data_IF_371422504128
#
_entry.id   IF_371422504128
#
_cell.length_a   1.000
_cell.length_b   1.000
_cell.length_c   1.000
_cell.angle_alpha   90.00
_cell.angle_beta   90.00
_cell.angle_gamma   90.00
#
_symmetry.space_group_name_H-M   'P 1'
#
loop_
_entity.id
_entity.type
_entity.pdbx_description
1 polymer ?
#
# COMPACT_ATOMS: atom_id res chain seq x y z
N UNK A 1 74.99 26.37 -29.25
CA UNK A 1 73.56 26.96 -29.15
C UNK A 1 72.89 25.64 -28.29
N UNK A 2 71.96 26.06 -27.05
CA UNK A 2 71.59 25.19 -25.97
C UNK A 2 70.89 23.95 -26.04
N UNK A 3 71.69 22.95 -25.27
CA UNK A 3 71.20 21.92 -24.85
C UNK A 3 69.91 22.28 -24.28
N UNK A 4 68.74 21.54 -24.85
CA UNK A 4 67.09 21.66 -24.40
C UNK A 4 66.92 20.26 -24.03
N UNK A 5 67.67 20.57 -22.58
CA UNK A 5 67.05 19.83 -21.81
C UNK A 5 65.71 19.34 -22.00
N UNK A 6 65.03 17.99 -22.01
CA UNK A 6 63.74 17.81 -22.09
C UNK A 6 63.06 18.08 -20.93
N UNK A 7 62.11 19.14 -20.51
CA UNK A 7 61.06 19.15 -19.12
C UNK A 7 60.41 17.92 -18.56
N UNK A 8 60.79 17.93 -17.35
CA UNK A 8 60.39 16.87 -16.87
C UNK A 8 58.62 16.31 -17.58
N UNK A 9 57.81 17.02 -17.37
CA UNK A 9 56.31 17.09 -18.33
C UNK A 9 56.23 16.17 -19.38
N UNK A 10 58.07 16.61 -20.79
CA UNK A 10 57.11 16.04 -21.98
C UNK A 10 58.13 14.45 -21.68
N UNK A 11 58.85 14.16 -20.49
CA UNK A 11 59.35 12.74 -20.64
C UNK A 11 58.02 12.20 -20.20
N UNK A 12 57.27 12.10 -19.05
CA UNK A 12 55.53 11.82 -18.47
C UNK A 12 55.10 12.15 -19.77
N UNK A 13 54.47 12.73 -20.58
CA UNK A 13 53.61 12.81 -21.48
C UNK A 13 54.22 11.63 -22.80
N UNK A 14 55.49 11.36 -22.64
CA UNK A 14 56.02 10.75 -23.83
C UNK A 14 56.03 9.08 -23.05
N UNK A 15 55.94 9.33 -22.07
CA UNK A 15 55.91 7.25 -21.18
C UNK A 15 54.56 6.92 -20.55
N UNK A 16 53.66 7.68 -20.45
CA UNK A 16 51.98 7.65 -20.27
C UNK A 16 51.09 6.87 -21.35
N UNK A 17 50.27 5.66 -20.87
CA UNK A 17 49.38 5.40 -21.35
C UNK A 17 48.26 6.46 -22.15
N UNK A 18 48.17 7.67 -21.63
CA UNK A 18 47.17 8.55 -21.62
C UNK A 18 47.11 9.09 -23.30
N UNK A 19 46.16 8.34 -24.03
CA UNK A 19 46.35 8.95 -25.81
C UNK A 19 45.94 10.49 -25.91
N UNK A 20 47.31 10.52 -26.74
CA UNK A 20 46.99 12.52 -27.01
C UNK A 20 47.90 13.61 -26.63
N UNK A 21 48.14 13.26 -25.10
CA UNK A 21 49.31 13.72 -24.36
C UNK A 21 50.11 14.09 -25.11
N UNK A 22 50.78 13.11 -25.54
CA UNK A 22 52.28 13.02 -26.64
C UNK A 22 52.53 14.26 -27.54
N UNK A 23 51.23 14.22 -27.89
CA UNK A 23 50.87 15.41 -28.65
C UNK A 23 51.30 16.24 -28.72
N UNK A 24 50.73 17.26 -27.46
CA UNK A 24 50.52 18.30 -26.64
C UNK A 24 51.36 18.83 -26.44
N UNK A 25 52.62 17.63 -25.12
CA UNK A 25 53.81 17.96 -25.04
C UNK A 25 55.25 17.52 -26.08
N UNK A 26 55.23 17.82 -27.58
CA UNK A 26 56.12 17.80 -28.29
C UNK A 26 56.86 18.62 -28.15
N UNK A 27 58.52 18.33 -28.70
CA UNK A 27 59.40 19.49 -28.28
C UNK A 27 59.30 20.26 -29.40
N UNK A 28 60.04 21.40 -29.21
CA UNK A 28 59.87 22.79 -29.70
C UNK A 28 58.53 24.20 -29.63
N UNK A 29 58.77 24.99 -30.76
CA UNK A 29 57.87 25.89 -30.68
C UNK A 29 55.95 25.29 -30.68
N UNK A 30 55.29 26.41 -30.51
CA UNK A 30 54.06 26.65 -30.30
C UNK A 30 53.02 26.21 -31.89
N UNK A 31 53.00 24.87 -32.27
CA UNK A 31 52.60 25.29 -33.86
C UNK A 31 50.45 24.60 -33.74
N UNK A 32 49.77 25.22 -35.18
CA UNK A 32 48.90 25.10 -35.40
C UNK A 32 48.27 23.67 -34.91
N UNK A 33 49.13 22.87 -34.88
CA UNK A 33 49.11 21.31 -34.68
C UNK A 33 48.94 20.81 -33.55
N UNK A 34 50.09 21.34 -32.82
CA UNK A 34 49.99 21.17 -30.93
C UNK A 34 48.00 21.88 -30.62
N UNK A 35 48.13 22.88 -31.01
CA UNK A 35 46.87 23.55 -30.88
C UNK A 35 45.64 22.49 -30.93
N UNK A 36 45.40 21.88 -32.18
CA UNK A 36 44.59 20.96 -32.50
C UNK A 36 44.19 19.90 -31.61
N UNK A 37 45.98 19.17 -31.40
CA UNK A 37 45.48 18.11 -30.23
C UNK A 37 45.47 18.35 -28.71
N UNK A 38 46.01 19.53 -28.84
CA UNK A 38 45.50 20.06 -27.10
C UNK A 38 43.62 19.94 -26.75
N UNK A 39 43.22 21.25 -27.73
CA UNK A 39 41.40 21.58 -28.26
C UNK A 39 40.95 19.98 -28.30
N UNK A 40 41.62 19.18 -29.10
CA UNK A 40 40.90 17.67 -28.95
C UNK A 40 41.17 16.60 -27.84
N UNK A 41 42.35 16.88 -27.30
CA UNK A 41 42.39 16.27 -25.83
C UNK A 41 41.58 16.43 -24.72
N UNK A 42 40.96 17.80 -24.40
CA UNK A 42 40.52 18.62 -23.72
C UNK A 42 39.38 18.29 -23.81
N UNK A 43 39.02 18.42 -25.16
CA UNK A 43 37.55 18.56 -25.58
C UNK A 43 36.73 16.94 -25.49
N UNK A 44 37.91 15.80 -25.30
CA UNK A 44 37.85 14.42 -24.98
C UNK A 44 37.26 14.22 -23.96
N UNK A 45 38.18 14.89 -23.00
CA UNK A 45 37.97 14.75 -21.42
C UNK A 45 36.89 15.43 -20.71
N UNK A 46 36.62 16.83 -21.55
CA UNK A 46 35.37 16.99 -21.11
C UNK A 46 34.35 16.55 -21.36
N UNK A 47 33.92 15.84 -22.81
CA UNK A 47 33.41 14.77 -23.10
C UNK A 47 32.91 13.80 -22.09
N UNK A 48 34.17 13.05 -21.90
CA UNK A 48 34.12 11.85 -20.52
C UNK A 48 34.04 12.43 -19.61
N UNK A 49 34.56 13.51 -19.26
CA UNK A 49 33.39 13.77 -17.64
C UNK A 49 32.22 14.38 -17.30
N UNK A 50 31.83 14.83 -18.49
CA UNK A 50 30.16 15.18 -18.76
C UNK A 50 29.39 13.89 -18.36
N UNK A 51 29.71 12.98 -19.58
CA UNK A 51 28.65 11.77 -19.72
C UNK A 51 29.08 10.91 -18.46
N UNK A 52 30.34 10.50 -17.99
CA UNK A 52 30.48 10.04 -16.79
C UNK A 52 29.91 10.21 -15.48
N UNK A 53 29.91 11.92 -15.39
CA UNK A 53 29.34 12.01 -14.56
C UNK A 53 27.51 11.72 -14.74
N UNK A 54 26.79 12.04 -15.99
CA UNK A 54 25.41 11.80 -16.48
C UNK A 54 25.15 10.09 -15.65
N UNK A 55 26.30 9.41 -16.01
CA UNK A 55 25.89 8.03 -16.14
C UNK A 55 25.68 7.66 -14.44
N UNK A 56 27.13 8.32 -13.78
CA UNK A 56 26.84 7.80 -12.07
C UNK A 56 25.69 8.93 -11.57
N UNK A 57 25.03 9.45 -12.02
CA UNK A 57 24.49 10.38 -11.54
C UNK A 57 22.50 9.58 -11.61
N UNK A 58 22.65 9.09 -12.61
CA UNK A 58 21.70 8.39 -13.18
C UNK A 58 21.97 7.09 -12.52
N UNK A 59 23.09 6.32 -12.14
CA UNK A 59 23.01 5.35 -11.24
C UNK A 59 22.46 5.58 -9.78
N UNK A 60 22.74 6.37 -9.36
CA UNK A 60 22.10 7.34 -8.53
C UNK A 60 20.78 7.76 -8.18
N UNK A 61 20.29 7.54 -9.08
CA UNK A 61 18.45 7.68 -9.34
C UNK A 61 17.41 6.89 -9.25
N UNK A 62 18.36 5.41 -8.74
CA UNK A 62 18.11 3.97 -8.49
C UNK A 62 16.79 3.72 -9.30
N UNK A 63 16.88 4.31 -10.75
CA UNK A 63 15.79 3.53 -11.93
C UNK A 63 15.59 2.41 -12.10
N UNK A 64 14.23 2.03 -12.17
CA UNK A 64 14.23 0.38 -12.16
C UNK A 64 13.18 0.48 -13.50
N UNK A 65 12.79 -0.64 -14.24
CA UNK A 65 12.19 -0.79 -15.50
C UNK A 65 11.43 -1.96 -14.48
N UNK A 66 10.29 -1.92 -14.56
CA UNK A 66 9.66 -3.22 -14.53
C UNK A 66 9.03 -4.18 -16.01
N UNK A 67 9.44 -5.29 -16.19
CA UNK A 67 8.67 -6.43 -17.01
C UNK A 67 7.23 -6.97 -16.57
N UNK A 68 6.63 -6.98 -17.38
CA UNK A 68 4.95 -7.89 -16.66
C UNK A 68 5.04 -8.54 -17.86
N UNK A 69 5.10 -10.11 -17.44
CA UNK A 69 4.86 -11.23 -17.87
C UNK A 69 3.23 -12.22 -17.57
N UNK A 70 2.64 -12.52 -18.57
CA UNK A 70 1.87 -13.47 -18.32
C UNK A 70 2.10 -14.98 -18.90
N UNK A 71 1.84 -15.61 -16.93
CA UNK A 71 2.18 -17.42 -17.78
C UNK A 71 1.24 -18.29 -16.97
N UNK A 72 0.86 -18.87 -17.98
CA UNK A 72 -0.58 -19.73 -17.32
C UNK A 72 0.33 -20.97 -16.81
N UNK A 73 -0.64 -20.98 -15.38
CA UNK A 73 -0.70 -22.21 -14.28
C UNK A 73 -1.40 -23.10 -14.83
N UNK A 74 -0.70 -24.41 -14.51
CA UNK A 74 -2.10 -25.01 -14.23
C UNK A 74 -2.69 -25.65 -13.07
N UNK A 75 -2.71 -24.80 -12.07
CA UNK A 75 -3.10 -24.57 -10.45
C UNK A 75 -3.12 -23.20 -10.05
N UNK A 76 -3.82 -22.90 -9.55
CA UNK A 76 -3.66 -21.53 -9.10
C UNK A 76 -4.49 -21.23 -7.47
N UNK A 77 -3.19 -20.88 -6.34
CA UNK A 77 -4.23 -20.74 -4.88
C UNK A 77 -5.01 -20.27 -4.91
N UNK A 78 -6.43 -20.32 -4.44
CA UNK A 78 -7.71 -19.73 -4.26
C UNK A 78 -7.30 -18.62 -3.42
N UNK A 79 -8.01 -17.06 -3.93
CA UNK A 79 -7.33 -16.29 -3.03
C UNK A 79 -8.64 -16.44 -2.03
N UNK A 80 -8.04 -15.63 -0.79
CA UNK A 80 -8.91 -15.33 0.47
C UNK A 80 -10.41 -14.39 -0.39
N UNK A 81 -11.37 -14.70 0.27
CA UNK A 81 -12.91 -14.19 -0.09
C UNK A 81 -13.34 -13.15 0.57
N UNK A 82 -13.15 -12.06 0.95
CA UNK A 82 -14.07 -11.78 2.37
C UNK A 82 -15.59 -11.01 1.89
N UNK A 83 -16.38 -11.33 2.14
CA UNK A 83 -17.91 -10.92 2.51
C UNK A 83 -18.35 -9.92 3.35
N UNK A 84 -18.88 -8.75 3.29
CA UNK A 84 -19.34 -7.88 3.96
C UNK A 84 -21.01 -7.28 3.78
N UNK A 85 -21.75 -7.52 4.64
CA UNK A 85 -23.24 -6.80 4.51
C UNK A 85 -22.67 -5.27 4.31
N UNK A 86 -23.26 -4.63 3.63
CA UNK A 86 -23.43 -2.92 3.60
C UNK A 86 -23.38 -2.26 4.96
N UNK A 87 -24.92 -2.78 5.04
CA UNK A 87 -25.64 -2.71 6.27
C UNK A 87 -24.68 -3.13 7.23
N UNK A 88 -24.06 -2.17 8.59
CA UNK A 88 -23.58 -2.45 9.11
C UNK A 88 -24.01 -3.55 10.68
N UNK A 89 -25.61 -3.38 10.64
CA UNK A 89 -25.85 -4.04 11.91
C UNK A 89 -27.64 -4.29 11.28
N UNK A 90 -28.37 -5.38 12.11
CA UNK A 90 -29.40 -5.57 12.04
C UNK A 90 -30.24 -4.47 13.22
N UNK A 91 -31.09 -3.83 12.78
CA UNK A 91 -32.01 -2.75 13.89
C UNK A 91 -32.65 -3.56 14.25
N UNK A 92 -33.06 -4.98 14.16
CA UNK A 92 -34.26 -5.66 15.04
C UNK A 92 -32.94 -6.31 16.36
N UNK A 93 -31.64 -6.12 16.23
CA UNK A 93 -30.92 -6.61 17.33
C UNK A 93 -30.08 -5.40 18.24
N UNK A 94 -31.12 -4.15 17.99
CA UNK A 94 -30.68 -2.87 18.38
C UNK A 94 -31.43 -2.97 19.86
N UNK A 95 -30.66 -2.87 21.28
CA UNK A 95 -31.41 -2.70 22.21
C UNK A 95 -31.02 -0.86 22.76
N UNK A 96 -32.19 -0.55 23.63
CA UNK A 96 -32.19 0.73 24.50
C UNK A 96 -30.98 1.46 25.29
N UNK A 97 -30.26 0.08 25.26
CA UNK A 97 -28.74 -0.06 26.40
C UNK A 97 -27.56 0.66 25.00
N UNK A 98 -28.01 0.16 23.87
CA UNK A 98 -27.03 0.30 22.83
C UNK A 98 -26.89 2.11 21.90
N UNK A 99 -28.24 2.03 22.07
CA UNK A 99 -28.64 3.73 21.58
C UNK A 99 -28.29 4.32 22.88
N UNK A 100 -28.34 3.98 23.76
CA UNK A 100 -28.04 5.14 24.73
C UNK A 100 -26.11 5.25 24.73
N UNK A 101 -25.55 4.13 24.44
CA UNK A 101 -24.54 4.50 24.53
C UNK A 101 -23.70 4.71 22.71
N UNK A 102 -24.35 4.05 22.06
CA UNK A 102 -23.52 4.33 20.40
C UNK A 102 -24.59 5.05 19.77
N UNK A 103 -26.11 5.23 20.03
CA UNK A 103 -27.59 5.95 19.10
C UNK A 103 -26.60 6.65 18.05
N UNK A 104 -25.57 7.94 18.55
CA UNK A 104 -24.60 9.17 18.15
C UNK A 104 -23.79 8.80 17.33
N UNK A 105 -23.00 7.36 17.19
CA UNK A 105 -22.23 6.85 16.26
C UNK A 105 -23.00 6.14 15.31
N UNK A 106 -24.17 5.78 15.44
CA UNK A 106 -24.71 4.96 14.59
C UNK A 106 -25.55 5.73 13.46
N UNK A 107 -25.49 7.13 13.75
CA UNK A 107 -26.41 8.27 13.07
C UNK A 107 -28.05 8.16 13.40
N UNK A 108 -28.15 7.47 14.17
CA UNK A 108 -29.98 7.14 14.83
C UNK A 108 -30.40 8.20 15.75
N UNK A 109 -29.59 8.81 16.60
CA UNK A 109 -29.21 9.74 17.27
C UNK A 109 -28.50 10.58 17.28
N UNK A 110 -29.33 12.23 18.31
CA UNK A 110 -27.73 13.44 18.27
C UNK A 110 -27.26 13.62 19.30
N UNK A 111 -26.63 14.40 19.65
CA UNK A 111 -26.18 14.97 20.83
C UNK A 111 -26.85 15.06 22.07
N UNK A 112 -28.27 15.06 21.65
CA UNK A 112 -29.05 15.66 23.04
C UNK A 112 -30.09 14.40 23.23
N UNK A 113 -29.33 12.95 22.18
CA UNK A 113 -30.24 12.18 22.41
C UNK A 113 -31.79 11.87 22.07
N UNK A 114 -31.84 12.50 21.14
CA UNK A 114 -32.93 12.70 20.01
C UNK A 114 -33.13 11.99 18.76
N UNK A 115 -33.89 11.75 18.18
CA UNK A 115 -33.72 11.36 16.71
C UNK A 115 -34.27 12.01 15.78
N UNK A 116 -33.29 12.33 15.23
CA UNK A 116 -32.91 13.31 13.96
C UNK A 116 -34.15 13.45 12.96
N UNK A 117 -34.47 14.46 12.31
CA UNK A 117 -35.33 14.34 11.12
C UNK A 117 -36.48 13.13 11.00
N UNK A 118 -37.29 12.98 12.11
CA UNK A 118 -38.09 12.07 12.39
C UNK A 118 -39.09 11.55 10.97
N UNK A 119 -39.36 12.50 10.13
CA UNK A 119 -40.26 12.78 9.28
C UNK A 119 -39.72 12.07 7.86
N UNK A 120 -38.36 11.50 7.93
CA UNK A 120 -37.87 10.97 6.89
C UNK A 120 -37.84 9.75 7.17
N UNK A 121 -38.41 8.89 8.40
CA UNK A 121 -38.35 7.55 8.62
C UNK A 121 -39.98 6.87 8.72
N UNK A 122 -39.45 5.74 8.10
CA UNK A 122 -41.18 4.37 7.69
C UNK A 122 -41.59 5.10 9.10
N UNK A 123 -43.11 5.13 9.23
CA UNK A 123 -43.68 5.12 10.44
C UNK A 123 -43.80 3.96 11.17
N UNK A 124 -43.35 2.77 10.94
CA UNK A 124 -43.22 1.27 11.64
C UNK A 124 -42.07 1.38 12.37
N UNK A 125 -41.20 1.55 11.68
CA UNK A 125 -39.64 1.80 12.07
C UNK A 125 -39.30 2.89 13.23
N UNK A 126 -39.54 4.23 12.69
CA UNK A 126 -40.11 5.53 13.73
C UNK A 126 -40.35 5.08 14.81
N UNK A 127 -41.88 4.27 15.37
CA UNK A 127 -42.61 3.54 16.50
C UNK A 127 -41.56 2.94 17.01
N UNK A 128 -40.70 2.04 16.86
CA UNK A 128 -40.04 1.19 17.20
C UNK A 128 -39.04 1.51 17.68
N UNK A 129 -38.24 2.78 17.13
CA UNK A 129 -37.05 3.55 17.21
C UNK A 129 -37.38 4.40 18.47
N UNK A 130 -38.23 5.48 18.49
CA UNK A 130 -39.01 6.02 19.43
C UNK A 130 -38.83 5.17 20.86
N UNK A 131 -39.85 4.00 20.86
CA UNK A 131 -39.47 3.08 21.93
C UNK A 131 -38.42 2.78 22.56
N UNK A 132 -37.39 2.30 21.91
CA UNK A 132 -36.33 1.57 22.02
C UNK A 132 -35.17 3.30 22.75
N UNK A 133 -35.61 4.15 22.05
CA UNK A 133 -34.90 5.41 22.23
C UNK A 133 -35.87 6.25 23.60
N UNK A 134 -36.61 5.91 24.11
CA UNK A 134 -37.32 6.53 25.38
C UNK A 134 -35.94 6.24 27.04
N UNK A 135 -35.33 7.35 27.15
CA UNK A 135 -34.27 7.10 28.63
C UNK A 135 -34.89 7.76 29.40
N UNK A 136 -36.16 8.51 29.55
CA UNK A 136 -37.01 8.70 30.86
C UNK A 136 -36.78 8.16 31.98
N UNK A 137 -36.63 6.70 32.30
CA UNK A 137 -36.32 6.22 33.66
C UNK A 137 -35.32 5.01 33.06
N UNK A 138 -34.47 5.11 32.12
CA UNK A 138 -33.33 4.43 32.00
C UNK A 138 -32.55 4.43 32.63
N UNK A 139 -31.76 2.73 33.03
CA UNK A 139 -30.54 3.15 34.04
C UNK A 139 -29.53 2.38 33.04
N UNK A 140 -28.57 2.78 32.47
CA UNK A 140 -27.20 2.38 31.78
C UNK A 140 -27.06 1.10 32.43
N UNK A 141 -26.71 0.40 31.51
CA UNK A 141 -26.06 -0.97 31.90
C UNK A 141 -24.22 -1.33 31.41
N UNK A 142 -23.71 -2.11 31.83
CA UNK A 142 -22.22 -1.97 31.22
C UNK A 142 -22.81 -2.34 29.50
N UNK A 143 -21.73 -1.65 28.96
CA UNK A 143 -21.34 -1.50 27.89
C UNK A 143 -20.13 -1.95 26.87
N UNK A 144 -19.68 -2.52 25.89
CA UNK A 144 -18.65 -3.36 25.02
C UNK A 144 -19.16 -3.02 23.51
N UNK A 145 -17.82 -2.55 23.37
CA UNK A 145 -18.33 -2.00 21.68
C UNK A 145 -17.88 -3.49 21.13
N UNK A 146 -17.20 -4.54 21.60
CA UNK A 146 -17.24 -5.81 20.79
C UNK A 146 -18.22 -6.20 20.73
N UNK A 147 -18.50 -6.64 22.24
CA UNK A 147 -19.95 -7.34 22.33
C UNK A 147 -20.81 -6.69 21.26
N UNK A 148 -21.01 -5.47 21.59
CA UNK A 148 -22.17 -5.30 20.44
C UNK A 148 -21.69 -5.27 19.48
N UNK A 149 -20.92 -4.83 18.58
CA UNK A 149 -20.70 -5.02 17.15
C UNK A 149 -20.74 -6.30 17.02
N UNK A 150 -20.29 -7.38 17.56
CA UNK A 150 -20.48 -8.83 17.45
C UNK A 150 -22.25 -9.34 17.20
N UNK A 151 -22.78 -8.67 18.58
CA UNK A 151 -24.07 -9.11 18.67
C UNK A 151 -24.98 -8.60 17.51
N UNK A 152 -25.11 -7.41 17.18
CA UNK A 152 -25.66 -6.46 16.61
C UNK A 152 -25.64 -6.71 14.79
N UNK A 153 -24.38 -6.85 14.29
CA UNK A 153 -23.93 -7.14 12.91
C UNK A 153 -24.14 -8.40 12.38
N UNK A 154 -24.38 -8.73 11.01
CA UNK A 154 -25.08 -9.51 10.33
C UNK A 154 -24.73 -11.01 10.76
N UNK A 155 -25.31 -12.04 10.90
CA UNK A 155 -25.06 -13.61 11.02
C UNK A 155 -24.86 -14.01 9.21
N UNK A 156 -23.97 -14.55 8.90
CA UNK A 156 -23.66 -15.49 7.74
C UNK A 156 -24.43 -16.09 7.37
N UNK A 157 -25.00 -16.92 8.81
CA UNK A 157 -25.87 -18.40 8.28
C UNK A 157 -27.26 -17.61 8.04
N UNK A 158 -27.48 -16.31 8.29
CA UNK A 158 -28.63 -16.06 7.93
C UNK A 158 -28.79 -15.28 6.46
N UNK A 159 -27.84 -14.65 6.20
CA UNK A 159 -27.61 -14.00 4.46
C UNK A 159 -27.31 -15.99 3.71
N UNK A 160 -26.38 -16.59 3.74
CA UNK A 160 -25.83 -17.41 2.94
C UNK A 160 -26.70 -18.60 2.86
N UNK A 161 -27.56 -18.61 1.60
CA UNK A 161 -28.56 -19.67 1.16
C UNK A 161 -27.71 -20.69 0.43
N UNK A 162 -26.89 -20.36 -0.61
CA UNK A 162 -26.29 -21.56 -0.72
C UNK A 162 -24.96 -21.27 -1.12
N UNK A 163 -24.27 -22.43 -1.09
CA UNK A 163 -22.41 -21.91 -1.50
C UNK A 163 -21.91 -23.48 -1.97
N UNK A 164 -21.04 -23.09 -2.83
CA UNK A 164 -20.39 -24.28 -3.71
C UNK A 164 -19.21 -23.87 -4.15
N UNK A 165 -18.00 -24.49 -3.89
CA UNK A 165 -17.06 -24.67 -3.73
C UNK A 165 -16.42 -25.67 -4.85
N UNK A 166 -15.84 -25.61 -6.25
CA UNK A 166 -15.10 -26.33 -7.06
C UNK A 166 -16.27 -28.05 -6.77
N UNK A 167 -17.45 -27.54 -7.21
CA UNK A 167 -18.09 -28.97 -6.66
C UNK A 167 -18.67 -29.40 -5.70
N UNK A 168 -17.81 -28.82 -4.59
CA UNK A 168 -18.36 -29.65 -2.99
C UNK A 168 -19.45 -28.22 -2.26
N UNK A 169 -20.23 -28.74 -1.83
CA UNK A 169 -20.53 -28.05 -0.62
C UNK A 169 -20.08 -27.50 0.60
N UNK A 170 -20.45 -25.77 0.50
CA UNK A 170 -19.45 -25.23 1.54
C UNK A 170 -21.29 -24.68 2.72
N UNK A 171 -20.58 -24.51 3.85
CA UNK A 171 -21.80 -23.80 5.05
C UNK A 171 -20.57 -22.31 5.18
N UNK A 172 -21.56 -21.84 6.64
CA UNK A 172 -21.01 -20.52 7.49
C UNK A 172 -19.88 -20.87 8.56
N UNK A 173 -20.26 -21.91 8.33
CA UNK A 173 -18.62 -22.52 9.45
C UNK A 173 -17.41 -22.74 9.07
N UNK A 174 -17.30 -22.72 7.17
CA UNK A 174 -16.03 -22.62 6.40
C UNK A 174 -15.58 -21.06 6.44
N UNK A 175 -16.06 -20.24 6.93
CA UNK A 175 -15.99 -18.64 6.83
C UNK A 175 -15.56 -18.40 7.91
N UNK A 176 -14.60 -17.59 8.48
CA UNK A 176 -13.93 -17.64 9.25
C UNK A 176 -14.29 -15.51 9.88
N UNK A 177 -15.24 -15.26 10.77
CA UNK A 177 -15.84 -14.11 11.00
C UNK A 177 -14.64 -12.73 11.73
N UNK A 178 -14.43 -11.91 10.96
CA UNK A 178 -13.61 -10.47 11.05
C UNK A 178 -13.85 -9.57 11.60
N UNK A 179 -14.12 -8.82 12.10
CA UNK A 179 -14.37 -7.69 12.46
C UNK A 179 -13.21 -6.08 11.33
N UNK A 180 -14.07 -5.78 10.53
CA UNK A 180 -13.94 -4.69 9.58
C UNK A 180 -14.45 -3.37 9.67
N UNK A 181 -13.60 -2.53 10.53
CA UNK A 181 -14.01 -0.73 11.05
C UNK A 181 -15.21 -1.35 12.05
N UNK A 182 -16.53 -0.79 11.24
CA UNK A 182 -17.73 -1.31 12.04
C UNK A 182 -18.84 -2.68 11.50
N UNK A 183 -17.75 -3.00 10.62
CA UNK A 183 -19.01 -4.26 10.30
C UNK A 183 -18.38 -5.63 10.43
N UNK A 184 -19.23 -6.16 10.37
CA UNK A 184 -18.70 -8.03 10.74
C UNK A 184 -18.83 -8.51 9.25
N UNK A 185 -17.38 -8.94 8.90
CA UNK A 185 -17.21 -9.68 7.45
C UNK A 185 -16.88 -11.03 7.41
N UNK A 186 -16.69 -11.68 6.90
CA UNK A 186 -16.52 -13.15 6.42
C UNK A 186 -15.54 -13.53 5.31
N UNK A 187 -14.47 -13.98 5.92
CA UNK A 187 -13.27 -14.77 5.22
C UNK A 187 -13.41 -15.66 4.91
N UNK A 188 -13.46 -16.32 3.52
CA UNK A 188 -13.45 -17.16 2.83
C UNK A 188 -11.88 -17.97 2.00
N UNK A 189 -11.40 -19.25 2.41
CA UNK A 189 -10.22 -19.02 2.18
C UNK A 189 -9.94 -20.29 1.17
N UNK A 190 -11.19 -21.04 0.69
CA UNK A 190 -11.16 -21.77 -0.50
C UNK A 190 -10.96 -23.45 0.42
N UNK A 191 -10.50 -23.27 2.00
CA UNK A 191 -10.70 -24.79 2.40
C UNK A 191 -11.87 -24.94 3.49
N UNK A 192 -12.18 -26.91 2.59
CA UNK A 192 -13.42 -26.90 3.14
C UNK A 192 -12.89 -27.89 4.26
N UNK A 193 -12.88 -27.98 5.74
CA UNK A 193 -12.53 -28.65 6.65
C UNK A 193 -13.66 -29.70 6.45
N UNK A 194 -13.13 -31.18 5.85
CA UNK A 194 -14.47 -32.16 6.09
C UNK A 194 -14.05 -32.85 7.69
N UNK A 195 -14.19 -32.47 8.42
CA UNK A 195 -14.09 -32.93 9.64
C UNK A 195 -12.97 -33.52 10.57
N UNK A 196 -11.99 -33.11 9.95
CA UNK A 196 -10.58 -33.21 10.54
C UNK A 196 -9.85 -31.78 12.01
N UNK A 197 -10.73 -32.29 12.50
CA UNK A 197 -9.83 -31.48 14.17
C UNK A 197 -8.48 -31.61 14.05
N UNK A 198 -7.73 -31.29 13.28
CA UNK A 198 -6.33 -30.94 13.31
C UNK A 198 -6.17 -29.53 14.22
N UNK A 199 -5.07 -28.88 14.15
CA UNK A 199 -4.72 -27.47 14.83
C UNK A 199 -4.37 -26.77 13.12
N UNK A 200 -5.56 -26.07 12.57
CA UNK A 200 -5.49 -25.42 11.46
C UNK A 200 -3.88 -24.33 11.58
N UNK A 201 -3.53 -24.75 10.70
CA UNK A 201 -1.99 -23.97 10.36
C UNK A 201 -2.18 -22.21 11.13
N UNK A 202 -1.45 -21.75 11.36
CA UNK A 202 -2.25 -20.36 11.56
C UNK A 202 -1.92 -19.39 10.59
N UNK A 203 -3.01 -19.17 10.11
CA UNK A 203 -2.83 -17.78 9.44
C UNK A 203 -1.81 -17.01 9.47
N UNK A 204 -0.70 -17.18 9.08
CA UNK A 204 0.37 -15.53 9.08
C UNK A 204 -0.49 -14.80 8.04
N UNK A 205 -1.69 -13.45 9.16
CA UNK A 205 -1.60 -12.33 8.49
C UNK A 205 -0.30 -12.08 7.33
N UNK A 206 -1.36 -11.89 6.25
CA UNK A 206 -0.13 -11.77 4.91
C UNK A 206 -0.76 -10.10 5.33
N UNK A 207 -0.04 -9.07 6.13
CA UNK A 207 -0.02 -7.51 6.37
C UNK A 207 1.52 -7.47 4.87
N UNK A 208 0.23 -6.95 3.45
CA UNK A 208 0.56 -6.79 3.27
C UNK A 208 1.17 -4.95 2.75
N UNK A 209 2.10 -5.03 3.10
CA UNK A 209 2.84 -3.30 3.05
C UNK A 209 2.76 -2.82 1.76
N UNK A 210 1.48 -2.01 1.54
CA UNK A 210 1.28 -1.32 0.44
C UNK A 210 2.34 0.34 0.68
N UNK A 211 3.50 0.29 -0.27
CA UNK A 211 3.99 1.34 -0.34
C UNK A 211 3.02 2.48 -1.56
N UNK A 212 2.38 3.72 -1.10
CA UNK A 212 1.48 4.17 -2.24
C UNK A 212 2.50 5.54 -2.49
N UNK A 213 3.36 5.33 -3.66
CA UNK A 213 3.92 6.63 -4.12
C UNK A 213 3.47 7.56 -4.88
N UNK A 214 3.03 8.25 -3.87
CA UNK A 214 2.82 10.31 -4.17
C UNK A 214 3.51 11.10 -5.19
N UNK A 215 3.21 11.48 -6.41
CA UNK A 215 3.67 11.95 -7.18
C UNK A 215 3.60 13.91 -6.96
N UNK A 216 4.34 14.18 -6.20
CA UNK A 216 4.54 15.67 -6.16
C UNK A 216 4.63 16.96 -6.89
N UNK A 217 4.13 17.78 -7.24
CA UNK A 217 4.99 18.67 -7.92
C UNK A 217 6.23 19.33 -7.48
N UNK A 218 7.27 19.79 -7.50
CA UNK A 218 7.99 20.31 -7.32
C UNK A 218 9.22 19.86 -6.61
N UNK A 219 9.07 18.96 -6.17
CA UNK A 219 9.98 18.31 -4.82
C UNK A 219 10.49 16.70 -5.35
N UNK A 220 10.10 16.23 -6.12
CA UNK A 220 10.69 14.80 -5.79
C UNK A 220 9.79 13.58 -5.66
N UNK A 221 10.53 12.59 -5.14
CA UNK A 221 9.68 11.11 -5.02
C UNK A 221 9.51 11.29 -2.90
N UNK A 222 8.16 11.75 -2.22
CA UNK A 222 8.74 11.49 -0.88
C UNK A 222 7.56 9.74 -0.85
N UNK A 223 8.82 9.47 -0.04
CA UNK A 223 8.06 7.86 0.90
C UNK A 223 7.21 7.79 1.72
N UNK A 224 6.08 7.74 2.08
CA UNK A 224 5.10 7.99 3.33
C UNK A 224 4.96 6.36 3.50
N UNK A 225 5.83 6.07 4.58
CA UNK A 225 5.10 4.75 5.69
C UNK A 225 4.02 5.10 6.03
N UNK A 226 2.43 4.39 5.65
CA UNK A 226 1.69 4.31 6.21
C UNK A 226 1.47 3.37 6.45
N UNK A 227 1.63 2.93 8.26
CA UNK A 227 1.45 1.79 9.22
C UNK A 227 -0.21 1.75 9.61
N UNK A 228 -1.02 1.13 7.91
CA UNK A 228 -2.49 0.62 8.48
C UNK A 228 -2.48 0.08 9.60
N UNK A 229 -2.78 0.02 10.77
CA UNK A 229 -3.14 -0.88 11.67
C UNK A 229 -5.06 -1.39 11.38
N UNK A 230 -4.61 -2.95 11.48
CA UNK A 230 -5.55 -3.65 11.31
C UNK A 230 -6.30 -3.42 12.70
#
# INVERSE_FOLDING_TARGET
MGSLQPSSIQIFANTTTLHGIRHVFVYGPVTIRRLLWTLAFVGSLGLLLVESSDRVAFYFSYQHVTKVDEVVANSLVFPAVTICNLNEFRFSRLTTNDLYHAGELLALLDVNLQIPNPHLADPAVLAILQEKANFKQYKPKVFSMQEFLARVGHDLKDMMLYCKFRGQECNHKDFKTVSISRHSAFLFSGHVDHGVTGPGQPLRSLCGSGVTRQWLPGSGMAEEEQEEAC
#
